data_IF_157168953566
#
_entry.id   IF_157168953566
#
_cell.length_a   1.000
_cell.length_b   1.000
_cell.length_c   1.000
_cell.angle_alpha   90.00
_cell.angle_beta   90.00
_cell.angle_gamma   90.00
#
_symmetry.space_group_name_H-M   'P 1'
#
loop_
_entity.id
_entity.type
_entity.pdbx_description
1 polymer ?
#
# COMPACT_ATOMS: atom_id res chain seq x y z
N UNK A 1 5.12 -7.08 0.11
CA UNK A 1 6.16 -7.20 1.34
C UNK A 1 7.17 -8.24 0.30
N UNK A 2 8.62 -8.00 0.39
CA UNK A 2 9.21 -9.10 -0.07
C UNK A 2 9.77 -10.09 0.71
N UNK A 3 10.93 -11.20 0.49
CA UNK A 3 10.92 -12.35 1.07
C UNK A 3 11.39 -11.98 3.06
N UNK A 4 12.14 -11.22 2.65
CA UNK A 4 12.67 -10.19 4.07
C UNK A 4 11.62 -9.40 5.20
N UNK A 5 10.58 -9.67 4.38
CA UNK A 5 9.91 -8.99 5.40
C UNK A 5 9.62 -7.20 5.00
N UNK A 6 10.04 -7.11 4.22
CA UNK A 6 10.49 -5.68 3.94
C UNK A 6 8.98 -4.90 3.09
N UNK A 7 8.23 -4.22 3.37
CA UNK A 7 7.49 -3.01 2.68
C UNK A 7 8.19 -2.04 1.53
N UNK A 8 8.05 -2.62 0.41
CA UNK A 8 8.17 -2.01 -0.56
C UNK A 8 7.94 -0.67 -0.69
N UNK A 9 6.61 -0.49 -0.31
CA UNK A 9 6.03 0.49 -0.31
C UNK A 9 6.84 1.65 0.41
N UNK A 10 7.56 0.79 1.54
CA UNK A 10 7.98 1.69 2.80
C UNK A 10 9.65 2.07 2.83
N UNK A 11 10.09 1.57 1.49
CA UNK A 11 11.95 1.43 1.24
C UNK A 11 11.92 2.44 0.00
N UNK A 12 11.53 3.26 -0.75
CA UNK A 12 12.02 4.07 -2.02
C UNK A 12 11.64 5.36 -1.14
N UNK A 13 13.16 5.33 0.06
CA UNK A 13 13.37 6.48 0.86
C UNK A 13 13.91 7.83 -0.45
N UNK A 14 13.33 8.77 -0.17
CA UNK A 14 14.00 9.90 -0.60
C UNK A 14 15.88 10.29 -0.06
N UNK A 15 16.30 11.32 -0.89
CA UNK A 15 17.44 12.16 -0.55
C UNK A 15 17.36 12.66 1.24
N UNK A 16 18.22 12.26 2.23
CA UNK A 16 17.87 12.98 3.45
C UNK A 16 16.84 12.27 4.60
N UNK A 17 15.78 11.74 4.05
CA UNK A 17 15.34 10.14 4.88
C UNK A 17 16.50 9.15 5.30
N UNK A 18 16.00 8.26 6.37
CA UNK A 18 17.07 7.67 6.82
C UNK A 18 16.00 7.00 7.09
N UNK A 19 16.19 5.19 7.31
CA UNK A 19 15.40 4.39 7.29
C UNK A 19 15.44 3.65 9.02
N UNK A 20 14.95 5.00 10.13
CA UNK A 20 15.03 4.28 10.96
C UNK A 20 13.71 5.35 11.75
N UNK A 21 13.13 4.81 13.03
CA UNK A 21 12.13 5.12 13.76
C UNK A 21 11.02 4.81 13.08
N UNK A 22 10.06 4.85 14.31
CA UNK A 22 8.46 4.77 13.84
C UNK A 22 7.97 5.57 15.10
N UNK A 23 6.30 5.77 14.36
CA UNK A 23 5.35 6.51 14.87
C UNK A 23 5.34 6.08 16.56
N UNK A 24 4.95 7.17 17.22
CA UNK A 24 5.09 6.63 18.94
C UNK A 24 4.40 5.55 19.05
N UNK A 25 2.43 6.20 18.52
CA UNK A 25 1.40 5.31 18.65
C UNK A 25 1.78 3.64 17.99
N UNK A 26 2.62 3.43 16.71
CA UNK A 26 2.81 2.10 16.62
C UNK A 26 3.65 1.52 17.59
N UNK A 27 4.67 2.19 18.07
CA UNK A 27 5.49 1.28 19.48
C UNK A 27 4.29 0.97 20.72
N UNK A 28 3.34 1.91 20.62
CA UNK A 28 2.31 1.25 21.61
C UNK A 28 1.30 0.44 21.42
N UNK A 29 1.01 0.00 19.96
CA UNK A 29 0.47 -1.12 19.69
C UNK A 29 1.31 -2.56 18.87
N UNK A 30 2.73 -1.97 18.65
CA UNK A 30 3.79 -3.07 18.66
C UNK A 30 2.84 -4.43 19.21
N UNK A 31 2.93 -4.52 20.17
CA UNK A 31 2.28 -6.05 20.90
C UNK A 31 1.23 -6.75 20.37
N UNK A 32 0.26 -5.82 19.76
CA UNK A 32 -1.32 -6.03 18.95
C UNK A 32 -0.73 -6.60 17.64
N UNK A 33 -0.10 -5.68 17.38
CA UNK A 33 -0.06 -5.48 15.58
C UNK A 33 0.58 -6.95 15.23
N UNK A 34 2.16 -7.01 16.03
CA UNK A 34 3.15 -8.28 15.85
C UNK A 34 2.83 -8.65 17.03
N UNK A 35 2.15 -10.30 17.16
CA UNK A 35 1.77 -10.82 18.23
C UNK A 35 3.09 -12.00 18.23
N UNK A 36 3.87 -12.35 19.01
CA UNK A 36 5.20 -13.14 19.47
C UNK A 36 5.16 -14.39 19.29
N UNK A 37 3.85 -15.07 19.13
CA UNK A 37 3.68 -15.99 18.92
C UNK A 37 2.39 -16.33 17.87
N UNK A 38 2.13 -17.73 17.20
CA UNK A 38 1.17 -18.22 16.28
C UNK A 38 0.02 -18.93 17.26
N UNK A 39 -1.26 -18.64 17.06
CA UNK A 39 -2.33 -18.09 18.18
C UNK A 39 -2.55 -20.37 18.12
N UNK A 40 -2.87 -20.72 19.35
CA UNK A 40 -3.89 -21.67 19.51
C UNK A 40 -5.50 -20.69 19.62
N UNK A 41 -5.67 -20.78 18.10
CA UNK A 41 -7.07 -20.41 17.79
C UNK A 41 -7.92 -19.09 18.59
N UNK A 42 -7.43 -18.00 19.38
CA UNK A 42 -8.10 -17.55 19.74
C UNK A 42 -8.29 -16.01 18.96
N UNK A 43 -8.69 -16.24 18.20
CA UNK A 43 -8.98 -14.48 16.86
C UNK A 43 -10.40 -13.48 17.61
N UNK A 44 -11.42 -14.66 17.83
CA UNK A 44 -12.72 -13.38 18.10
C UNK A 44 -13.01 -12.46 19.17
N UNK A 45 -12.15 -12.67 20.46
CA UNK A 45 -12.17 -11.67 21.41
C UNK A 45 -10.97 -10.62 21.45
N UNK A 46 -9.98 -10.53 20.93
CA UNK A 46 -9.12 -10.04 20.56
C UNK A 46 -9.47 -9.05 19.32
N UNK A 47 -10.22 -9.49 18.35
CA UNK A 47 -10.38 -8.67 17.27
C UNK A 47 -11.80 -8.04 17.96
N UNK A 48 -12.52 -8.19 18.62
CA UNK A 48 -13.43 -7.04 19.60
C UNK A 48 -12.94 -5.99 20.41
N UNK A 49 -12.03 -6.61 21.40
CA UNK A 49 -11.04 -5.19 22.05
C UNK A 49 -10.52 -4.32 20.94
N UNK A 50 -10.32 -5.29 20.11
CA UNK A 50 -9.15 -3.99 19.01
C UNK A 50 -10.25 -3.08 18.27
N UNK A 51 -11.42 -3.27 17.42
CA UNK A 51 -12.63 -2.61 17.48
C UNK A 51 -13.01 -1.76 18.21
N UNK A 52 -13.11 -2.13 19.50
CA UNK A 52 -13.40 -1.06 20.65
C UNK A 52 -12.38 -0.14 20.82
N UNK A 53 -10.92 -0.39 20.97
CA UNK A 53 -9.95 0.81 21.00
C UNK A 53 -9.54 1.88 20.14
N UNK A 54 -9.88 0.64 18.49
CA UNK A 54 -10.07 0.98 17.34
C UNK A 54 -10.88 2.29 17.07
N UNK A 55 -11.97 2.29 17.81
CA UNK A 55 -12.72 3.62 17.83
C UNK A 55 -12.37 4.86 18.07
N UNK A 56 -11.20 4.64 19.07
CA UNK A 56 -10.27 6.01 19.62
C UNK A 56 -9.42 6.65 19.12
N UNK A 57 -8.69 5.56 18.23
CA UNK A 57 -7.22 6.04 17.72
C UNK A 57 -7.19 5.43 16.07
N UNK A 58 -8.59 5.24 15.42
CA UNK A 58 -8.55 5.12 13.66
C UNK A 58 -7.47 5.78 13.26
N UNK A 59 -7.58 7.46 13.41
CA UNK A 59 -6.68 8.13 12.47
C UNK A 59 -5.31 7.60 12.82
N UNK A 60 -4.92 7.71 13.98
CA UNK A 60 -3.58 7.41 14.45
C UNK A 60 -2.54 6.13 13.92
N UNK A 61 -3.83 4.98 14.02
CA UNK A 61 -3.39 3.83 13.34
C UNK A 61 -3.27 4.00 11.84
N UNK A 62 -3.97 4.33 11.16
CA UNK A 62 -4.10 4.74 9.27
C UNK A 62 -2.80 5.84 9.32
N UNK A 63 -2.42 6.56 10.01
CA UNK A 63 -1.23 7.07 10.20
C UNK A 63 -0.16 6.52 10.60
N UNK A 64 -0.01 5.73 11.48
CA UNK A 64 1.23 4.53 11.28
C UNK A 64 1.48 3.69 10.63
N UNK A 65 0.44 3.61 10.23
CA UNK A 65 0.19 2.25 8.84
C UNK A 65 0.73 3.14 8.00
N UNK A 66 0.46 3.73 7.27
CA UNK A 66 0.42 4.95 6.24
C UNK A 66 2.32 5.22 6.15
N UNK A 67 2.55 5.81 7.64
CA UNK A 67 4.21 6.33 7.08
C UNK A 67 5.20 4.75 7.39
N UNK A 68 4.47 3.97 8.11
CA UNK A 68 5.39 2.50 7.86
C UNK A 68 6.05 2.53 9.26
N UNK A 69 7.46 2.00 9.30
CA UNK A 69 8.32 1.95 10.63
C UNK A 69 9.40 1.13 10.32
N UNK A 70 10.56 1.87 10.65
CA UNK A 70 11.82 0.75 10.89
C UNK A 70 12.66 0.29 12.18
N UNK A 71 11.48 0.50 12.97
CA UNK A 71 12.29 -0.34 14.10
C UNK A 71 11.98 -1.16 14.66
N UNK A 72 10.83 -2.25 14.11
CA UNK A 72 10.21 -3.66 14.09
C UNK A 72 10.89 -4.30 12.89
N UNK A 73 11.71 -4.91 12.71
CA UNK A 73 12.23 -5.80 11.83
C UNK A 73 10.96 -6.79 11.21
N UNK A 74 10.59 -7.28 12.02
CA UNK A 74 9.78 -8.87 11.83
C UNK A 74 8.28 -8.09 12.15
N UNK A 75 8.50 -6.93 12.09
CA UNK A 75 6.81 -6.03 12.33
C UNK A 75 6.27 -5.94 10.75
N UNK A 76 4.95 -5.75 11.02
CA UNK A 76 4.03 -4.91 10.23
C UNK A 76 4.47 -3.62 9.39
N UNK A 77 4.20 -3.78 8.28
CA UNK A 77 4.92 -2.31 7.06
C UNK A 77 6.46 -1.99 7.95
N UNK A 78 7.19 -2.63 7.93
CA UNK A 78 8.93 -2.86 7.87
C UNK A 78 8.97 -2.06 6.62
N UNK A 79 9.92 -0.96 6.75
CA UNK A 79 10.56 -0.58 5.40
C UNK A 79 11.91 -0.76 5.40
N UNK A 80 12.61 -2.01 5.84
CA UNK A 80 13.73 -2.20 6.21
C UNK A 80 14.83 -1.23 6.72
N UNK A 81 15.89 -1.64 6.60
CA UNK A 81 17.33 -0.84 7.33
C UNK A 81 18.34 0.00 6.18
N UNK A 82 18.30 -0.62 4.80
CA UNK A 82 18.84 0.03 4.01
C UNK A 82 17.71 -0.66 2.61
N UNK A 83 18.06 0.74 1.25
CA UNK A 83 17.69 0.45 0.19
C UNK A 83 17.71 -1.27 -0.17
N UNK A 84 16.00 -2.02 -0.93
CA UNK A 84 16.21 -3.20 -1.03
C UNK A 84 17.08 -3.76 -2.33
N UNK A 85 16.79 -5.00 -2.81
CA UNK A 85 17.50 -5.10 -3.99
C UNK A 85 16.01 -4.64 -5.22
N UNK A 86 15.30 -3.99 -4.72
CA UNK A 86 14.13 -3.75 -5.68
C UNK A 86 14.50 -2.72 -5.90
N UNK A 87 15.06 -1.46 -5.17
CA UNK A 87 14.69 -0.02 -5.01
C UNK A 87 16.36 -0.31 -5.80
N UNK A 88 17.25 -0.65 -5.79
CA UNK A 88 18.56 -0.64 -6.51
C UNK A 88 18.10 -0.93 -7.70
N UNK A 89 17.19 -2.11 -8.33
CA UNK A 89 17.23 -2.25 -9.73
C UNK A 89 16.63 -1.23 -10.20
N UNK A 90 15.23 -0.04 -9.93
CA UNK A 90 14.85 1.03 -10.10
C UNK A 90 15.82 1.64 -10.42
N UNK A 91 16.90 1.89 -9.67
CA UNK A 91 17.74 3.48 -9.45
C UNK A 91 18.51 2.68 -10.66
N UNK A 92 18.87 1.29 -11.32
CA UNK A 92 20.18 1.32 -12.06
C UNK A 92 19.50 1.11 -13.62
N UNK A 93 18.14 0.60 -13.45
CA UNK A 93 17.84 -0.12 -14.77
C UNK A 93 16.51 0.76 -15.26
N UNK A 94 15.45 1.71 -14.47
CA UNK A 94 14.52 2.13 -14.43
C UNK A 94 14.38 3.73 -14.91
N UNK A 95 15.24 4.12 -13.14
CA UNK A 95 15.47 5.56 -13.63
C UNK A 95 16.09 6.08 -14.65
N UNK A 96 17.06 5.73 -15.27
CA UNK A 96 17.48 6.29 -16.42
C UNK A 96 16.31 6.93 -17.98
N UNK A 97 15.55 5.63 -18.05
CA UNK A 97 14.63 5.43 -18.75
C UNK A 97 13.65 6.80 -18.40
N UNK A 98 13.23 6.86 -17.61
CA UNK A 98 11.89 7.96 -17.78
C UNK A 98 12.74 9.38 -17.12
N UNK A 99 14.13 9.14 -16.59
CA UNK A 99 14.57 10.57 -16.15
C UNK A 99 14.94 11.50 -17.36
N UNK A 100 15.05 10.68 -18.71
CA UNK A 100 15.46 11.35 -19.84
C UNK A 100 14.15 11.50 -20.53
N UNK A 101 12.69 10.89 -19.99
CA UNK A 101 11.42 11.12 -21.05
C UNK A 101 10.85 12.90 -20.88
N UNK A 102 10.11 12.96 -21.56
CA UNK A 102 9.47 14.41 -21.54
C UNK A 102 8.33 14.37 -20.88
N UNK A 103 7.84 13.08 -20.10
CA UNK A 103 6.67 13.45 -19.69
C UNK A 103 6.49 11.63 -19.40
N UNK A 104 6.35 11.40 -17.73
CA UNK A 104 5.97 10.47 -17.34
C UNK A 104 4.67 10.11 -16.34
N UNK A 105 4.23 9.11 -17.01
CA UNK A 105 3.08 8.29 -16.48
C UNK A 105 3.36 7.59 -15.65
N UNK A 106 3.26 6.84 -14.18
CA UNK A 106 3.36 5.96 -13.46
C UNK A 106 1.95 5.72 -12.60
N UNK A 107 1.34 4.27 -13.06
CA UNK A 107 0.10 4.01 -12.28
C UNK A 107 0.75 2.74 -11.88
N UNK A 108 0.82 2.88 -10.39
CA UNK A 108 1.00 1.53 -9.19
C UNK A 108 -0.35 1.07 -8.84
N UNK A 109 -0.43 -0.72 -9.40
CA UNK A 109 -1.62 -1.02 -9.05
C UNK A 109 -1.81 -1.66 -7.78
N UNK A 110 -2.64 -0.98 -6.80
CA UNK A 110 -2.90 -1.95 -5.48
C UNK A 110 -4.31 -2.38 -5.75
N UNK A 111 -4.79 -3.54 -4.57
CA UNK A 111 -6.02 -4.00 -4.02
C UNK A 111 -5.73 -4.36 -2.65
N UNK A 112 -7.40 -3.63 -2.08
CA UNK A 112 -7.24 -3.99 -0.73
C UNK A 112 -7.95 -2.58 0.07
N UNK A 113 -8.00 -1.88 0.41
CA UNK A 113 -8.38 -0.75 0.87
C UNK A 113 -9.74 -0.10 0.16
N UNK A 114 -10.55 -0.29 0.79
CA UNK A 114 -11.82 0.54 -0.46
C UNK A 114 -13.18 -0.24 -0.14
N UNK A 115 -13.91 0.28 -1.26
CA UNK A 115 -15.37 -0.06 -1.54
C UNK A 115 -15.04 -1.53 -2.76
N UNK A 116 -15.42 -2.28 -1.97
CA UNK A 116 -15.53 -3.27 -2.81
C UNK A 116 -15.69 -3.47 -4.27
N UNK A 117 -14.84 -3.81 -5.20
CA UNK A 117 -14.89 -3.76 -6.81
C UNK A 117 -15.03 -2.00 -7.23
N UNK A 118 -14.72 -0.98 -6.22
CA UNK A 118 -14.51 0.16 -6.85
C UNK A 118 -13.07 0.38 -7.03
N UNK A 119 -12.76 1.93 -7.26
CA UNK A 119 -11.03 2.02 -7.20
C UNK A 119 -10.94 3.59 -7.24
N UNK A 120 -9.92 3.54 -6.21
CA UNK A 120 -9.52 5.30 -6.08
C UNK A 120 -8.01 5.29 -6.42
N UNK A 121 -7.77 6.69 -6.83
CA UNK A 121 -6.36 7.50 -7.05
C UNK A 121 -5.81 8.07 -5.87
N UNK A 122 -4.77 7.15 -5.19
CA UNK A 122 -4.00 8.46 -4.16
C UNK A 122 -2.73 8.47 -4.28
N UNK A 123 -2.12 9.92 -3.74
CA UNK A 123 -1.88 11.25 -4.03
C UNK A 123 -0.96 11.00 -2.66
N UNK A 124 0.27 10.83 -2.15
CA UNK A 124 0.83 10.82 -1.43
C UNK A 124 1.83 12.82 -1.70
N UNK A 125 1.27 13.33 -2.80
CA UNK A 125 2.15 14.66 -3.21
C UNK A 125 1.10 15.66 -3.27
N UNK A 126 1.44 16.72 -3.73
CA UNK A 126 0.45 17.75 -4.48
C UNK A 126 0.48 17.89 -5.72
N UNK A 127 -0.51 18.01 -6.44
CA UNK A 127 -0.78 17.96 -7.98
C UNK A 127 -0.84 19.55 -8.09
N UNK A 128 -0.02 19.62 -9.11
CA UNK A 128 -0.24 21.18 -9.95
C UNK A 128 -1.60 21.14 -10.31
N UNK A 129 -2.46 22.51 -10.59
CA UNK A 129 -3.99 22.42 -11.14
C UNK A 129 -3.99 22.09 -12.50
N UNK A 130 -3.10 21.99 -13.73
CA UNK A 130 -2.94 21.14 -15.33
C UNK A 130 -2.77 19.88 -14.53
N UNK A 131 -2.13 19.04 -13.57
CA UNK A 131 -1.64 17.54 -13.70
C UNK A 131 -3.18 17.51 -13.06
N UNK A 132 -3.91 17.94 -11.85
CA UNK A 132 -5.08 17.50 -11.40
C UNK A 132 -6.07 17.26 -12.47
N UNK A 133 -6.49 18.83 -13.27
CA UNK A 133 -7.49 18.65 -14.45
C UNK A 133 -7.19 17.63 -15.58
N UNK A 134 -5.62 17.31 -15.81
CA UNK A 134 -5.40 16.06 -16.80
C UNK A 134 -6.58 15.08 -16.46
N UNK A 135 -5.33 14.34 -15.13
CA UNK A 135 -5.92 13.68 -14.28
C UNK A 135 -7.47 12.98 -14.63
N UNK A 136 -8.50 13.75 -13.63
CA UNK A 136 -9.61 13.86 -13.86
C UNK A 136 -10.13 13.78 -15.09
N UNK A 137 -9.60 14.45 -16.09
CA UNK A 137 -9.83 13.77 -17.73
C UNK A 137 -9.52 12.63 -17.87
N UNK A 138 -8.51 11.95 -17.45
CA UNK A 138 -8.26 10.88 -18.69
C UNK A 138 -9.06 9.55 -17.53
N UNK A 139 -9.26 9.99 -16.16
CA UNK A 139 -9.87 8.41 -15.64
C UNK A 139 -11.25 8.52 -15.54
N UNK A 140 -12.26 9.33 -15.35
CA UNK A 140 -13.83 9.79 -15.26
C UNK A 140 -13.85 11.25 -14.48
N UNK A 141 -14.33 12.10 -14.79
CA UNK A 141 -14.62 13.21 -14.02
C UNK A 141 -15.38 13.12 -12.59
N UNK A 142 -15.96 12.12 -12.79
CA UNK A 142 -16.82 11.60 -11.75
C UNK A 142 -16.20 10.59 -10.55
N UNK A 143 -14.80 9.90 -10.58
CA UNK A 143 -13.93 9.36 -10.20
C UNK A 143 -13.25 10.38 -8.94
N UNK A 144 -13.03 10.06 -7.41
CA UNK A 144 -12.81 11.41 -6.93
C UNK A 144 -11.19 10.85 -6.81
N UNK A 145 -10.30 11.77 -7.09
CA UNK A 145 -9.27 11.34 -6.92
C UNK A 145 -8.67 12.33 -5.56
N UNK A 146 -8.09 10.71 -4.70
CA UNK A 146 -8.37 11.31 -3.15
C UNK A 146 -6.79 11.36 -3.22
N UNK A 147 -6.48 12.79 -3.01
CA UNK A 147 -5.24 13.03 -2.46
C UNK A 147 -5.47 12.92 -0.70
N UNK A 148 -4.25 12.16 -0.54
CA UNK A 148 -4.34 11.58 1.28
C UNK A 148 -4.20 13.05 1.83
N UNK A 149 -5.00 13.72 2.18
CA UNK A 149 -5.11 14.94 3.48
C UNK A 149 -3.54 14.98 3.68
N UNK A 150 -3.07 15.83 3.03
CA UNK A 150 -1.40 16.76 3.97
C UNK A 150 -0.93 15.99 4.80
N UNK A 151 -1.89 15.92 6.06
CA UNK A 151 -1.68 15.16 7.61
C UNK A 151 -0.97 13.78 7.74
N UNK A 152 -1.14 12.88 6.47
CA UNK A 152 -0.57 11.59 5.95
C UNK A 152 0.99 11.83 5.52
N UNK A 153 2.09 11.67 6.19
CA UNK A 153 3.07 11.72 5.84
C UNK A 153 3.86 10.39 5.14
N UNK A 154 3.50 9.56 4.34
CA UNK A 154 3.68 8.86 3.73
C UNK A 154 5.46 8.43 3.13
N UNK A 155 5.91 7.94 3.69
CA UNK A 155 7.50 7.58 3.51
C UNK A 155 7.52 6.32 2.63
N UNK A 156 8.70 6.25 1.99
CA UNK A 156 8.78 5.18 1.09
C UNK A 156 8.34 4.87 -0.12
N UNK A 157 7.19 5.68 -0.24
CA UNK A 157 6.49 5.02 -1.82
C UNK A 157 7.17 5.51 -2.59
N UNK A 158 6.89 4.27 -3.89
CA UNK A 158 7.72 4.51 -4.78
C UNK A 158 6.55 5.37 -5.80
N UNK A 159 6.10 5.73 -5.49
CA UNK A 159 5.13 7.31 -6.19
C UNK A 159 5.68 8.57 -5.56
N UNK A 160 5.85 8.98 -4.25
CA UNK A 160 6.66 9.69 -3.94
C UNK A 160 8.16 10.07 -4.24
N UNK A 161 9.01 8.54 -4.96
CA UNK A 161 10.32 8.59 -5.17
C UNK A 161 10.25 8.92 -6.52
N UNK A 162 9.46 8.26 -7.57
CA UNK A 162 9.37 8.62 -9.01
C UNK A 162 9.58 9.83 -9.03
N UNK A 163 8.38 11.03 -8.22
CA UNK A 163 8.15 12.31 -8.38
C UNK A 163 9.12 12.80 -7.77
N UNK A 164 9.95 12.61 -6.70
CA UNK A 164 11.16 13.43 -6.61
C UNK A 164 12.24 13.36 -7.72
N UNK A 165 12.46 12.45 -7.94
CA UNK A 165 13.52 12.20 -9.26
C UNK A 165 12.93 12.48 -10.70
N UNK A 166 11.63 12.75 -11.10
CA UNK A 166 10.88 13.42 -11.69
C UNK A 166 10.22 14.45 -11.39
N UNK A 167 10.50 15.35 -10.81
CA UNK A 167 9.23 16.29 -11.08
C UNK A 167 7.86 16.87 -11.49
N UNK A 168 8.29 16.38 -12.95
CA UNK A 168 7.03 16.91 -13.72
C UNK A 168 6.10 15.23 -13.88
N UNK A 169 6.25 14.33 -13.53
CA UNK A 169 5.90 12.60 -13.51
C UNK A 169 4.90 12.92 -12.68
N UNK A 170 3.48 12.43 -12.88
CA UNK A 170 2.37 11.74 -12.57
C UNK A 170 2.42 10.57 -12.32
N UNK A 171 2.89 10.21 -11.33
CA UNK A 171 2.94 8.77 -10.08
C UNK A 171 1.34 8.84 -9.34
N UNK A 172 0.74 8.00 -9.35
CA UNK A 172 -0.75 7.47 -8.86
C UNK A 172 -0.28 6.13 -8.04
N UNK A 173 -1.15 5.97 -6.77
CA UNK A 173 -1.45 4.48 -6.33
C UNK A 173 -2.75 4.75 -7.20
N UNK A 174 -2.89 3.02 -7.78
CA UNK A 174 -4.45 2.90 -8.20
C UNK A 174 -4.81 1.50 -7.11
N UNK A 175 -5.60 2.46 -6.45
CA UNK A 175 -5.95 1.28 -5.21
C UNK A 175 -7.31 0.51 -5.85
N UNK A 176 -7.94 -0.61 -5.87
CA UNK A 176 -9.02 -1.52 -5.83
C UNK A 176 -9.17 -1.93 -4.86
N UNK A 177 -10.62 -1.33 -4.54
CA UNK A 177 -11.24 -2.09 -2.90
C UNK A 177 -11.36 -3.43 -2.60
N UNK A 178 -11.31 -3.79 -2.11
CA UNK A 178 -11.78 -5.62 -1.68
C UNK A 178 -12.50 -5.74 -0.36
N UNK A 179 -12.21 -4.89 0.41
CA UNK A 179 -12.43 -5.67 2.17
C UNK A 179 -12.18 -4.52 2.88
N UNK A 180 -12.97 -4.55 3.94
CA UNK A 180 -12.74 -3.49 5.24
C UNK A 180 -11.42 -3.16 5.46
N UNK A 181 -10.64 -1.66 5.82
CA UNK A 181 -9.43 -2.76 6.88
C UNK A 181 -9.15 -3.11 7.65
N UNK A 182 -10.02 -3.20 8.39
CA UNK A 182 -10.06 -4.07 9.76
C UNK A 182 -9.84 -5.60 9.58
N UNK A 183 -10.67 -5.96 8.50
CA UNK A 183 -10.16 -7.38 7.65
C UNK A 183 -9.12 -7.58 7.09
N UNK A 184 -8.25 -6.53 6.49
CA UNK A 184 -7.17 -6.79 5.66
C UNK A 184 -6.10 -6.56 6.65
N UNK A 185 -5.68 -5.60 8.03
CA UNK A 185 -5.29 -5.68 9.01
C UNK A 185 -5.09 -6.87 9.48
N UNK A 186 -6.21 -7.79 9.93
CA UNK A 186 -6.64 -9.00 10.74
C UNK A 186 -6.01 -10.40 9.86
N UNK A 187 -6.10 -10.26 8.57
CA UNK A 187 -5.17 -11.07 7.51
C UNK A 187 -3.66 -10.83 7.37
N UNK A 188 -3.20 -9.27 7.56
CA UNK A 188 -1.88 -9.23 7.57
C UNK A 188 -1.44 -9.74 9.06
N UNK A 189 -1.76 -9.25 9.95
CA UNK A 189 -1.23 -9.63 10.98
C UNK A 189 -1.28 -11.45 11.40
N UNK A 190 -2.65 -11.69 11.14
CA UNK A 190 -2.65 -13.17 10.94
C UNK A 190 -1.33 -14.06 10.26
N UNK A 191 -1.37 -13.73 8.92
CA UNK A 191 -0.11 -14.28 7.92
C UNK A 191 0.79 -13.72 8.59
N UNK A 192 1.35 -12.68 8.64
CA UNK A 192 2.68 -11.88 9.45
C UNK A 192 2.87 -12.72 10.75
N UNK A 193 1.99 -13.14 11.79
CA UNK A 193 2.70 -14.00 12.48
C UNK A 193 2.57 -15.81 12.28
N UNK A 194 2.14 -16.03 11.45
CA UNK A 194 2.44 -17.72 10.41
C UNK A 194 3.50 -17.66 9.95
N UNK A 195 4.23 -16.68 9.53
CA UNK A 195 5.69 -16.20 8.98
C UNK A 195 6.44 -16.46 9.92
N UNK A 196 6.52 -16.10 10.79
CA UNK A 196 7.41 -15.54 12.06
C UNK A 196 7.73 -17.10 12.62
N UNK A 197 6.35 -17.44 13.32
CA UNK A 197 5.88 -18.51 14.17
C UNK A 197 5.42 -19.73 14.28
N UNK A 198 4.78 -19.62 13.00
CA UNK A 198 3.86 -20.37 12.21
C UNK A 198 4.75 -21.62 12.06
N UNK A 199 3.95 -23.44 12.14
CA UNK A 199 4.70 -24.99 11.31
C UNK A 199 4.00 -24.05 9.78
N UNK A 200 4.96 -24.23 8.77
CA UNK A 200 4.76 -24.06 7.24
C UNK A 200 4.20 -25.54 7.00
N UNK A 201 4.53 -26.07 7.69
CA UNK A 201 3.67 -27.09 6.74
C UNK A 201 2.20 -27.95 7.10
N UNK A 202 1.97 -26.75 8.64
CA UNK A 202 0.56 -26.82 9.54
C UNK A 202 -0.71 -26.21 8.57
N UNK A 203 -2.16 -26.77 8.53
CA UNK A 203 -2.77 -26.36 7.69
C UNK A 203 -3.34 -24.61 8.02
N UNK A 204 -3.25 -24.76 9.60
CA UNK A 204 -3.15 -23.00 10.24
C UNK A 204 -2.24 -22.01 9.59
N UNK A 205 -1.02 -22.42 8.76
CA UNK A 205 -0.08 -21.73 8.12
C UNK A 205 -0.67 -21.35 6.75
N UNK A 206 -1.04 -22.29 6.34
CA UNK A 206 -1.70 -21.93 4.57
C UNK A 206 -2.99 -21.51 4.82
N UNK A 207 -3.75 -21.91 5.52
CA UNK A 207 -5.16 -20.65 5.99
C UNK A 207 -4.68 -19.40 6.18
N UNK A 208 -3.95 -19.32 6.79
CA UNK A 208 -3.26 -17.58 7.08
C UNK A 208 -2.96 -17.26 5.96
N UNK A 209 -1.80 -17.71 5.06
CA UNK A 209 -1.26 -17.43 3.66
C UNK A 209 -2.43 -16.80 2.57
N UNK A 210 -3.49 -18.23 2.52
CA UNK A 210 -4.43 -17.80 1.73
C UNK A 210 -5.60 -16.82 2.21
N UNK A 211 -5.92 -16.41 3.23
CA UNK A 211 -6.26 -15.25 3.92
C UNK A 211 -5.89 -14.33 3.78
N UNK A 212 -4.93 -13.86 3.72
CA UNK A 212 -4.13 -12.65 3.05
C UNK A 212 -4.26 -12.83 1.36
N UNK A 213 -3.87 -13.79 0.66
CA UNK A 213 -4.23 -13.63 -0.55
C UNK A 213 -5.42 -13.34 -1.44
N UNK A 214 -6.69 -13.52 -0.62
CA UNK A 214 -7.97 -13.26 -0.88
C UNK A 214 -8.59 -12.06 0.08
N UNK A 215 -7.55 -11.51 0.98
CA UNK A 215 -7.92 -10.27 1.23
C UNK A 215 -7.67 -9.12 0.43
N UNK A 216 -6.43 -9.79 -0.16
CA UNK A 216 -5.94 -8.35 -1.42
C UNK A 216 -6.66 -8.59 -3.14
N UNK A 217 -6.42 -10.00 -3.69
CA UNK A 217 -7.34 -10.75 -4.61
C UNK A 217 -8.40 -12.13 -4.04
N UNK A 218 -9.61 -11.24 -3.92
CA UNK A 218 -10.67 -11.90 -4.14
C UNK A 218 -10.87 -13.30 -5.03
N UNK A 219 -11.52 -14.06 -4.39
CA UNK A 219 -11.44 -15.38 -5.73
C UNK A 219 -13.07 -15.56 -6.77
N UNK A 220 -14.07 -14.31 -5.89
CA UNK A 220 -14.89 -14.04 -6.44
C UNK A 220 -14.77 -13.68 -8.02
N UNK A 221 -15.57 -14.22 -9.05
CA UNK A 221 -15.35 -13.92 -10.38
C UNK A 221 -15.69 -12.53 -10.66
N UNK A 222 -16.78 -11.83 -10.14
CA UNK A 222 -17.74 -11.28 -10.04
C UNK A 222 -16.85 -9.54 -9.63
N UNK A 223 -15.85 -10.09 -8.46
CA UNK A 223 -15.11 -8.92 -8.33
C UNK A 223 -13.62 -8.77 -9.04
N UNK A 224 -13.31 -9.90 -9.79
CA UNK A 224 -12.58 -9.94 -10.60
C UNK A 224 -12.73 -9.38 -12.38
N UNK A 225 -13.81 -9.52 -12.74
CA UNK A 225 -14.31 -9.34 -13.49
C UNK A 225 -14.66 -7.74 -13.60
N UNK A 226 -14.88 -6.87 -12.84
CA UNK A 226 -15.24 -5.47 -12.47
C UNK A 226 -14.22 -4.79 -12.44
N UNK A 227 -13.12 -5.30 -11.94
CA UNK A 227 -11.75 -4.79 -11.76
C UNK A 227 -11.16 -4.49 -12.88
N UNK A 228 -10.93 -5.71 -13.64
CA UNK A 228 -10.85 -5.65 -14.95
C UNK A 228 -10.84 -5.15 -16.20
N UNK A 229 -12.52 -5.16 -16.20
CA UNK A 229 -13.31 -3.99 -16.45
C UNK A 229 -13.38 -2.69 -16.88
N UNK A 230 -12.94 -2.08 -15.52
CA UNK A 230 -13.05 -0.67 -14.91
C UNK A 230 -11.33 -0.50 -15.12
N UNK A 231 -10.76 -1.15 -15.14
CA UNK A 231 -8.52 -1.19 -15.22
C UNK A 231 -8.87 -1.09 -16.80
N UNK A 232 -9.28 -1.80 -17.25
CA UNK A 232 -9.50 -1.81 -19.42
C UNK A 232 -10.05 -0.64 -19.68
N UNK A 233 -11.03 0.05 -19.66
CA UNK A 233 -11.48 1.00 -19.36
C UNK A 233 -11.18 2.33 -18.76
N UNK A 234 -10.18 2.51 -17.90
CA UNK A 234 -9.24 3.76 -17.48
C UNK A 234 -8.00 3.57 -18.55
N UNK A 235 -7.27 2.05 -18.27
CA UNK A 235 -6.26 2.29 -19.55
C UNK A 235 -6.36 2.72 -20.73
N UNK A 236 -7.59 2.25 -21.59
CA UNK A 236 -7.76 2.82 -22.84
C UNK A 236 -8.22 4.30 -23.14
N UNK A 237 -8.69 5.24 -21.63
CA UNK A 237 -8.70 6.16 -21.71
C UNK A 237 -7.52 7.06 -21.68
N UNK A 238 -6.24 6.96 -20.48
CA UNK A 238 -5.40 7.20 -20.28
C UNK A 238 -4.51 7.23 -21.51
N UNK A 239 -4.65 5.88 -22.47
CA UNK A 239 -3.62 6.10 -23.77
C UNK A 239 -4.42 7.14 -24.56
N UNK A 240 -5.40 7.36 -24.69
CA UNK A 240 -5.67 7.66 -25.92
C UNK A 240 -5.51 9.61 -25.21
N UNK A 241 -5.64 9.91 -23.94
CA UNK A 241 -5.52 11.38 -23.70
C UNK A 241 -3.68 11.44 -23.41
N UNK A 242 -3.03 10.59 -23.06
CA UNK A 242 -1.44 10.98 -22.67
C UNK A 242 -0.89 11.33 -24.04
N UNK A 243 -1.37 10.05 -25.42
CA UNK A 243 -0.97 10.12 -26.87
C UNK A 243 -1.00 11.23 -27.63
N UNK A 244 -2.37 12.38 -27.07
CA UNK A 244 -2.65 13.38 -27.81
C UNK A 244 -1.85 14.73 -26.49
N UNK A 245 -1.27 14.47 -25.74
CA UNK A 245 -0.77 15.96 -25.08
C UNK A 245 0.63 15.80 -25.18
#
# INVERSE_FOLDING_TARGET
>A
MDQSNIDLNRNFLISGERYEGSHEFYRKLDPFLNPKSWPKLELPAQLQAVAKAMRHGLGNLKQAVAEGQYDFPLGLFYGGSEPTETMRFFESHILPEFQSAAAVLHLDLHSGLGKRGAFEFLLDYELAAEERNWLNNSVNANLPVQQLKSAYKARGSLSRWIRHQHPAAISVCWEFGTSSSISVLAALRAENAAYHWGDRGSKTFQAAKQKLKEAFSPPEASWQKTVLNSADAVLQRIVKTWGNA
#
